data_IF_185276853097
#
_entry.id   IF_185276853097
#
_cell.length_a   1.000
_cell.length_b   1.000
_cell.length_c   1.000
_cell.angle_alpha   90.00
_cell.angle_beta   90.00
_cell.angle_gamma   90.00
#
_symmetry.space_group_name_H-M   'P 1'
#
loop_
_entity.id
_entity.type
_entity.pdbx_description
1 polymer ?
#
# COMPACT_ATOMS: atom_id res chain seq x y z
N UNK A 1 -21.60 18.59 21.04
CA UNK A 1 -20.86 18.81 22.49
C UNK A 1 -19.53 19.83 21.45
N UNK A 2 -18.78 18.93 20.52
CA UNK A 2 -17.29 19.44 19.87
C UNK A 2 -17.56 20.53 19.37
N UNK A 3 -18.73 21.15 19.10
CA UNK A 3 -18.81 22.54 18.39
C UNK A 3 -18.58 23.38 19.05
N UNK A 4 -19.16 23.77 20.33
CA UNK A 4 -18.46 24.63 21.90
C UNK A 4 -17.58 24.46 22.30
N UNK A 5 -16.95 22.92 22.39
CA UNK A 5 -15.83 23.14 22.68
C UNK A 5 -15.01 23.52 21.77
N UNK A 6 -14.93 23.67 20.29
CA UNK A 6 -14.27 24.29 19.44
C UNK A 6 -14.08 26.23 19.46
N UNK A 7 -15.42 26.19 19.81
CA UNK A 7 -15.77 27.87 20.06
C UNK A 7 -14.82 28.64 21.23
N UNK A 8 -15.22 27.74 22.62
CA UNK A 8 -14.51 27.87 23.68
C UNK A 8 -12.73 28.00 23.83
N UNK A 9 -12.48 27.29 22.66
CA UNK A 9 -11.06 27.05 22.63
C UNK A 9 -10.43 28.33 22.01
N UNK A 10 -11.36 28.65 20.57
CA UNK A 10 -11.36 29.89 19.92
C UNK A 10 -11.09 31.20 20.74
N UNK A 11 -11.98 31.28 21.69
CA UNK A 11 -12.41 32.44 22.76
C UNK A 11 -10.80 32.70 23.47
N UNK A 12 -10.78 31.66 24.05
CA UNK A 12 -9.62 31.63 25.10
C UNK A 12 -8.52 31.76 24.80
N UNK A 13 -7.78 31.42 22.97
CA UNK A 13 -6.46 32.04 22.26
C UNK A 13 -7.17 33.23 21.95
N UNK A 14 -8.05 34.28 21.72
CA UNK A 14 -8.32 35.37 20.92
C UNK A 14 -8.01 36.31 22.71
N UNK A 15 -8.85 35.73 23.54
CA UNK A 15 -8.09 36.61 25.14
C UNK A 15 -6.42 36.16 25.46
N UNK A 16 -5.60 35.09 24.70
CA UNK A 16 -4.56 35.30 25.17
C UNK A 16 -4.16 36.00 24.65
N UNK A 17 -4.23 36.33 23.37
CA UNK A 17 -3.38 37.06 21.88
C UNK A 17 -3.26 38.48 22.21
N UNK A 18 -5.09 39.09 22.80
CA UNK A 18 -5.04 40.10 23.24
C UNK A 18 -4.32 40.13 24.76
N UNK A 19 -4.61 39.86 25.62
CA UNK A 19 -3.61 39.68 26.71
C UNK A 19 -2.13 40.25 26.67
N UNK A 20 -1.40 39.30 25.66
CA UNK A 20 -0.05 39.42 25.28
C UNK A 20 0.27 40.67 24.50
N UNK A 21 -0.26 41.14 23.76
CA UNK A 21 -0.77 42.50 22.99
C UNK A 21 -0.45 43.54 24.00
N UNK A 22 -1.39 43.78 25.00
CA UNK A 22 -0.88 44.84 26.03
C UNK A 22 -0.70 44.60 27.07
N UNK A 23 0.44 43.25 26.87
CA UNK A 23 1.65 43.16 28.22
C UNK A 23 2.99 43.51 27.53
N UNK A 24 2.96 44.01 26.19
CA UNK A 24 4.31 44.42 25.44
C UNK A 24 5.66 43.22 25.78
N UNK A 25 5.11 42.02 26.23
CA UNK A 25 5.80 40.68 26.02
C UNK A 25 5.85 40.32 24.12
N UNK A 26 6.96 40.12 23.41
CA UNK A 26 7.08 39.98 22.51
C UNK A 26 6.78 38.12 22.55
N UNK A 27 5.18 38.08 21.64
CA UNK A 27 5.39 36.81 21.63
C UNK A 27 5.99 35.83 21.06
N UNK A 28 6.02 34.35 21.65
CA UNK A 28 7.33 33.73 21.28
C UNK A 28 6.40 33.25 19.59
N UNK A 29 7.53 33.66 18.66
CA UNK A 29 7.36 32.95 17.55
C UNK A 29 7.00 31.47 17.29
N UNK A 30 5.27 31.16 17.07
CA UNK A 30 5.09 29.88 16.99
C UNK A 30 6.43 29.18 15.80
N UNK A 31 7.30 28.35 15.32
CA UNK A 31 7.94 28.07 14.33
C UNK A 31 6.71 27.84 13.21
N UNK A 32 6.68 28.50 12.09
CA UNK A 32 5.86 27.75 11.39
C UNK A 32 6.02 26.30 11.42
N UNK A 33 4.90 25.81 11.32
CA UNK A 33 4.75 24.31 11.35
C UNK A 33 5.44 23.97 9.93
N UNK A 34 6.65 23.29 9.94
CA UNK A 34 7.32 22.72 9.15
C UNK A 34 6.28 22.16 8.08
N UNK A 35 6.24 22.95 6.82
CA UNK A 35 6.20 22.29 5.64
C UNK A 35 6.61 21.04 5.32
N UNK A 36 5.72 20.08 5.03
CA UNK A 36 6.37 18.72 4.85
C UNK A 36 6.96 19.07 3.88
N UNK A 37 8.54 18.51 4.51
CA UNK A 37 9.51 18.67 3.48
C UNK A 37 9.32 18.03 2.33
N UNK A 38 9.28 18.75 1.27
CA UNK A 38 8.90 18.07 0.08
C UNK A 38 10.13 17.29 -0.28
N UNK A 39 9.82 16.10 -0.27
CA UNK A 39 10.45 15.32 -0.29
C UNK A 39 11.82 15.32 -1.97
N UNK A 40 12.87 15.44 -2.70
CA UNK A 40 13.01 15.49 -3.70
C UNK A 40 13.26 14.30 -4.66
N UNK A 41 12.34 14.48 -5.42
CA UNK A 41 11.56 13.67 -6.69
C UNK A 41 12.81 13.13 -7.53
N UNK A 42 12.98 12.25 -7.91
CA UNK A 42 14.42 11.76 -8.72
C UNK A 42 13.77 11.23 -9.98
N UNK A 43 13.92 12.00 -10.99
CA UNK A 43 13.41 11.30 -12.30
C UNK A 43 13.68 10.05 -12.47
N UNK A 44 12.77 9.55 -12.87
CA UNK A 44 13.38 7.80 -13.54
C UNK A 44 13.51 8.07 -14.94
N UNK A 45 14.74 7.77 -15.24
CA UNK A 45 15.26 8.48 -16.96
C UNK A 45 14.63 7.73 -18.37
N UNK A 46 14.01 5.99 -17.80
CA UNK A 46 13.31 5.07 -18.45
C UNK A 46 12.02 4.78 -18.51
N UNK A 47 10.93 6.16 -18.61
CA UNK A 47 9.75 6.11 -18.32
C UNK A 47 9.00 5.60 -17.67
N UNK A 48 9.82 6.00 -16.44
CA UNK A 48 9.22 5.88 -15.12
C UNK A 48 8.26 7.39 -14.40
N UNK A 49 8.16 6.77 -13.54
CA UNK A 49 7.48 8.33 -12.81
C UNK A 49 8.48 8.54 -11.43
N UNK A 50 8.41 10.17 -11.48
CA UNK A 50 9.59 10.65 -10.12
C UNK A 50 9.09 10.00 -8.93
N UNK A 51 9.95 9.51 -8.55
CA UNK A 51 10.15 9.32 -7.17
C UNK A 51 10.93 9.51 -6.15
N UNK A 52 10.86 9.49 -4.91
CA UNK A 52 11.69 10.06 -3.65
C UNK A 52 13.44 9.32 -3.96
N UNK A 53 14.18 9.54 -3.32
CA UNK A 53 15.41 8.74 -3.21
C UNK A 53 14.86 7.47 -2.01
N UNK A 54 14.06 7.05 -1.31
CA UNK A 54 13.77 5.96 -0.55
C UNK A 54 12.97 4.80 -1.20
N UNK A 55 12.06 5.58 -2.43
CA UNK A 55 11.06 4.93 -3.23
C UNK A 55 12.03 4.36 -4.27
N UNK A 56 13.00 5.14 -4.48
CA UNK A 56 13.66 4.21 -6.19
C UNK A 56 14.67 3.31 -5.04
N UNK A 57 15.34 3.40 -4.09
CA UNK A 57 16.15 2.15 -3.59
C UNK A 57 15.35 1.23 -2.95
N UNK A 58 13.85 1.41 -3.05
CA UNK A 58 12.79 0.33 -2.78
C UNK A 58 12.80 -0.53 -4.18
N UNK A 59 12.49 0.21 -5.26
CA UNK A 59 12.68 -0.12 -6.41
C UNK A 59 13.68 -1.17 -6.51
N UNK A 60 14.83 -0.63 -6.78
CA UNK A 60 16.50 -0.91 -6.95
C UNK A 60 15.96 -2.51 -6.25
N UNK A 61 15.90 -2.47 -5.02
CA UNK A 61 16.22 -3.70 -3.96
C UNK A 61 14.97 -4.65 -4.32
N UNK A 62 14.10 -4.44 -4.81
CA UNK A 62 12.78 -4.93 -5.65
C UNK A 62 13.41 -5.83 -6.65
N UNK A 63 14.14 -5.11 -7.38
CA UNK A 63 14.27 -5.74 -8.86
C UNK A 63 15.50 -6.39 -8.59
N UNK A 64 16.32 -6.17 -7.69
CA UNK A 64 17.97 -7.18 -7.24
C UNK A 64 16.77 -8.31 -6.64
N UNK A 65 16.14 -8.68 -5.89
CA UNK A 65 15.34 -9.70 -5.58
C UNK A 65 14.19 -10.66 -6.53
N UNK A 66 14.60 -10.59 -7.79
CA UNK A 66 14.28 -11.36 -8.78
C UNK A 66 14.26 -12.55 -8.85
N UNK A 67 13.52 -13.66 -8.33
CA UNK A 67 13.69 -15.17 -8.36
C UNK A 67 13.83 -15.62 -6.73
N UNK A 68 13.94 -14.07 -5.89
CA UNK A 68 14.08 -14.48 -4.09
C UNK A 68 13.05 -14.09 -3.65
N UNK A 69 12.21 -13.47 -4.37
CA UNK A 69 11.15 -13.40 -3.46
C UNK A 69 10.12 -14.30 -2.63
N UNK A 70 9.56 -14.21 -1.18
CA UNK A 70 9.01 -14.88 -0.78
C UNK A 70 7.59 -15.34 -1.02
N UNK A 71 6.68 -16.50 -1.85
CA UNK A 71 6.06 -16.92 -1.88
C UNK A 71 4.72 -16.01 -0.93
N UNK A 72 3.69 -15.57 -1.72
CA UNK A 72 2.87 -14.84 -1.05
C UNK A 72 1.86 -15.38 -0.05
N UNK A 73 1.89 -16.77 0.50
CA UNK A 73 1.47 -17.39 1.34
C UNK A 73 2.00 -18.17 1.81
N UNK A 74 2.08 -18.41 3.16
CA UNK A 74 2.40 -19.75 4.16
C UNK A 74 1.88 -20.82 3.99
N UNK A 75 2.09 -21.93 4.30
CA UNK A 75 1.98 -23.19 4.46
C UNK A 75 1.92 -23.87 3.32
N UNK A 76 0.79 -25.28 3.38
CA UNK A 76 0.77 -25.80 1.97
C UNK A 76 0.32 -24.92 0.74
N UNK A 77 0.72 -25.01 -0.34
CA UNK A 77 0.33 -24.33 -1.43
C UNK A 77 0.54 -25.06 -2.59
N UNK A 78 -0.20 -25.04 -3.68
CA UNK A 78 0.17 -25.40 -5.08
C UNK A 78 -0.08 -24.42 -6.03
N UNK A 79 0.69 -24.25 -7.17
CA UNK A 79 0.37 -23.77 -8.38
C UNK A 79 -0.58 -24.23 -9.13
N UNK A 80 -1.85 -23.65 -9.17
CA UNK A 80 -2.94 -24.56 -10.05
C UNK A 80 -2.45 -23.49 -11.59
N UNK A 81 -2.13 -22.50 -11.50
CA UNK A 81 -2.77 -21.59 -12.85
C UNK A 81 -0.59 -20.84 -13.25
N UNK A 82 -0.21 -21.47 -14.24
CA UNK A 82 0.93 -20.43 -13.98
C UNK A 82 0.94 -19.10 -15.05
N UNK A 83 1.54 -18.49 -15.02
CA UNK A 83 1.96 -17.14 -15.95
C UNK A 83 1.81 -17.36 -16.92
N UNK A 84 1.60 -16.51 -18.00
CA UNK A 84 1.31 -16.42 -19.36
C UNK A 84 0.29 -17.65 -20.24
N UNK A 85 0.60 -17.84 -21.41
CA UNK A 85 0.08 -18.55 -22.14
C UNK A 85 -0.19 -20.13 -21.95
N UNK A 86 -1.57 -20.62 -21.86
CA UNK A 86 -1.38 -22.02 -21.28
C UNK A 86 -2.90 -22.86 -22.32
N UNK A 87 -2.55 -23.86 -22.54
CA UNK A 87 -3.61 -24.89 -23.35
C UNK A 87 -4.67 -25.14 -22.15
N UNK A 88 -6.01 -24.76 -22.65
CA UNK A 88 -6.89 -25.37 -21.93
C UNK A 88 -7.10 -27.12 -21.76
N UNK A 89 -7.15 -27.56 -20.95
CA UNK A 89 -7.00 -29.11 -20.26
C UNK A 89 -7.64 -29.88 -20.98
N UNK A 90 -9.17 -29.66 -21.38
CA UNK A 90 -10.26 -30.30 -21.78
C UNK A 90 -10.48 -30.04 -23.39
N UNK A 91 -9.90 -28.39 -23.78
CA UNK A 91 -10.30 -27.74 -25.31
C UNK A 91 -8.71 -27.48 -25.66
N UNK A 92 -8.74 -28.72 -27.04
CA UNK A 92 -7.70 -28.32 -27.84
C UNK A 92 -7.08 -27.35 -28.35
N UNK A 93 -8.30 -26.49 -28.68
CA UNK A 93 -7.76 -25.39 -29.28
C UNK A 93 -8.11 -24.03 -28.72
N UNK A 94 -8.32 -24.02 -27.24
CA UNK A 94 -8.39 -23.24 -26.71
C UNK A 94 -7.63 -22.53 -25.87
N UNK A 95 -6.57 -21.56 -25.61
CA UNK A 95 -5.74 -21.24 -24.99
C UNK A 95 -6.31 -20.12 -23.95
N UNK A 96 -5.37 -19.76 -22.47
CA UNK A 96 -5.93 -19.37 -22.00
C UNK A 96 -4.49 -18.39 -21.68
N UNK A 97 -4.94 -16.87 -21.44
CA UNK A 97 -3.46 -16.40 -20.89
C UNK A 97 -3.71 -15.72 -19.59
N UNK A 98 -2.89 -16.07 -18.87
CA UNK A 98 -3.48 -15.82 -16.97
C UNK A 98 -1.70 -14.60 -16.75
N UNK A 99 -2.06 -12.78 -16.53
CA UNK A 99 -1.45 -12.95 -16.39
C UNK A 99 -0.62 -12.48 -14.66
N UNK A 100 -0.64 -13.87 -14.12
CA UNK A 100 0.02 -13.70 -12.42
C UNK A 100 -0.14 -15.09 -12.88
N UNK A 101 -0.28 -15.60 -11.35
CA UNK A 101 -0.19 -17.28 -11.20
C UNK A 101 -1.54 -17.42 -9.43
N UNK A 102 -2.20 -18.21 -10.70
CA UNK A 102 -3.16 -18.68 -9.31
C UNK A 102 -2.47 -19.81 -8.18
N UNK A 103 -2.73 -20.08 -7.07
CA UNK A 103 -1.79 -20.34 -5.79
C UNK A 103 -3.68 -20.92 -5.08
N UNK A 104 -3.34 -22.50 -5.01
CA UNK A 104 -4.53 -22.85 -4.28
C UNK A 104 -3.91 -23.17 -2.90
N UNK A 105 -4.66 -22.87 -1.74
CA UNK A 105 -3.62 -23.17 -0.27
C UNK A 105 -5.06 -23.70 0.42
N UNK A 106 -4.96 -24.18 1.69
CA UNK A 106 -5.91 -24.60 2.56
C UNK A 106 -6.73 -23.50 3.01
N UNK A 107 -7.77 -23.77 3.22
CA UNK A 107 -8.77 -22.93 4.10
C UNK A 107 -8.00 -21.97 5.24
N UNK A 108 -8.77 -20.80 5.55
CA UNK A 108 -8.11 -20.05 6.43
C UNK A 108 -6.90 -19.39 6.49
N UNK A 109 -5.66 -19.65 5.19
CA UNK A 109 -4.49 -19.45 4.88
C UNK A 109 -4.72 -17.69 4.39
N UNK A 110 -3.60 -17.03 5.01
CA UNK A 110 -3.76 -15.89 4.65
C UNK A 110 -2.43 -14.77 3.63
N UNK A 111 -3.03 -14.16 2.70
CA UNK A 111 -1.83 -13.70 1.90
C UNK A 111 -0.93 -12.99 2.72
N UNK A 112 0.23 -12.89 1.96
CA UNK A 112 0.99 -12.26 2.92
C UNK A 112 1.84 -11.25 1.39
N UNK A 113 2.45 -10.23 2.35
CA UNK A 113 2.91 -9.06 1.08
C UNK A 113 4.73 -9.74 0.85
N UNK A 114 4.93 -10.39 -0.50
CA UNK A 114 6.01 -10.58 -1.26
C UNK A 114 7.76 -9.62 -0.68
N UNK A 115 7.13 -8.44 -0.69
CA UNK A 115 8.27 -7.62 -0.33
C UNK A 115 7.71 -5.93 0.70
N UNK A 116 8.57 -5.60 0.76
CA UNK A 116 8.14 -4.19 1.39
C UNK A 116 7.72 -3.65 0.61
N UNK A 117 6.58 -2.70 0.98
CA UNK A 117 6.06 -1.49 -0.06
C UNK A 117 5.17 -0.46 0.91
N UNK A 118 4.33 -0.43 -0.70
CA UNK A 118 3.10 0.68 0.29
C UNK A 118 1.86 0.54 -0.62
N UNK A 119 0.71 -0.08 0.30
CA UNK A 119 -0.32 -0.09 -0.44
C UNK A 119 -1.21 1.02 -1.04
N UNK A 120 -1.47 0.92 -1.97
CA UNK A 120 -1.48 1.98 -2.99
C UNK A 120 -3.38 2.46 -3.06
N UNK A 121 -4.04 0.96 -3.43
CA UNK A 121 -5.20 0.50 -3.60
C UNK A 121 -5.89 -0.54 -3.00
N UNK A 122 -6.64 -0.45 -2.53
CA UNK A 122 -7.65 -1.42 -2.19
C UNK A 122 -9.09 -1.43 -3.09
N UNK A 123 -9.43 -3.28 -3.63
CA UNK A 123 -10.70 -2.25 -4.78
C UNK A 123 -11.74 -4.29 -4.69
N UNK A 124 -12.65 -3.51 -5.06
CA UNK A 124 -13.73 -5.54 -5.45
C UNK A 124 -13.53 -5.40 -6.46
N UNK A 125 -13.55 -6.53 -7.08
CA UNK A 125 -13.38 -6.85 -8.54
C UNK A 125 -14.83 -8.05 -8.11
N UNK A 126 -15.42 -7.77 -9.61
CA UNK A 126 -16.57 -8.90 -9.97
C UNK A 126 -16.28 -10.17 -10.33
N UNK A 127 -16.35 -11.33 -9.24
CA UNK A 127 -16.18 -12.77 -9.65
C UNK A 127 -14.28 -12.82 -9.00
N UNK A 128 -13.66 -11.62 -8.05
CA UNK A 128 -12.91 -11.79 -7.70
C UNK A 128 -12.11 -11.16 -6.03
N UNK A 129 -13.63 -10.79 -5.52
CA UNK A 129 -13.72 -10.14 -4.42
C UNK A 129 -12.96 -9.69 -4.24
N UNK A 130 -11.97 -8.97 -2.74
CA UNK A 130 -11.22 -7.97 -2.49
C UNK A 130 -9.95 -8.36 -3.59
N UNK A 131 -9.53 -7.21 -3.55
CA UNK A 131 -7.90 -7.15 -4.58
C UNK A 131 -7.14 -5.93 -3.84
N UNK A 132 -6.16 -6.36 -3.18
CA UNK A 132 -5.42 -5.04 -2.86
C UNK A 132 -3.76 -5.16 -3.89
N UNK A 133 -3.57 -3.57 -3.80
CA UNK A 133 -2.24 -3.19 -5.16
C UNK A 133 -0.92 -2.71 -4.03
N UNK A 134 -0.10 -3.47 -4.09
CA UNK A 134 1.00 -2.91 -3.04
C UNK A 134 2.21 -2.67 -4.25
N UNK A 135 2.97 -1.48 -4.03
CA UNK A 135 4.00 -0.88 -4.61
C UNK A 135 5.49 -1.21 -3.70
N UNK A 136 6.12 -1.22 -4.94
CA UNK A 136 7.42 -1.38 -4.64
C UNK A 136 8.24 -0.02 -5.30
N UNK A 137 8.15 1.03 -5.00
CA UNK A 137 8.79 2.00 -6.42
C UNK A 137 8.60 1.81 -7.74
N UNK A 138 9.03 1.44 -8.57
CA UNK A 138 8.25 1.50 -10.14
C UNK A 138 7.48 0.12 -10.23
N UNK A 139 7.68 -0.62 -9.24
CA UNK A 139 7.34 -2.39 -9.48
C UNK A 139 5.78 -2.29 -8.62
N UNK A 140 4.70 -3.09 -9.42
CA UNK A 140 3.59 -3.30 -8.30
C UNK A 140 3.50 -4.72 -8.02
N UNK A 141 2.83 -4.89 -6.95
CA UNK A 141 2.11 -6.66 -6.61
C UNK A 141 0.64 -6.15 -6.79
N UNK A 142 -0.05 -7.29 -7.00
CA UNK A 142 -1.46 -7.33 -6.86
C UNK A 142 -1.95 -8.32 -6.53
N UNK A 143 -2.52 -8.40 -5.57
CA UNK A 143 -3.48 -9.91 -4.87
C UNK A 143 -4.72 -9.94 -4.95
N UNK A 144 -5.34 -10.85 -5.29
CA UNK A 144 -6.73 -11.04 -5.55
C UNK A 144 -7.57 -11.80 -4.72
N UNK A 145 -8.59 -12.08 -4.83
CA UNK A 145 -9.46 -13.05 -4.26
C UNK A 145 -9.39 -13.43 -2.76
N UNK A 146 -9.47 -11.59 -2.28
CA UNK A 146 -9.36 -11.90 -0.74
C UNK A 146 -10.34 -11.58 0.11
N UNK A 147 -11.55 -12.67 0.78
CA UNK A 147 -12.41 -12.89 1.33
C UNK A 147 -11.90 -11.57 2.78
N UNK A 148 -11.12 -11.21 3.09
CA UNK A 148 -11.05 -9.70 4.03
C UNK A 148 -10.02 -9.54 4.17
N UNK A 149 -9.51 -8.21 3.78
CA UNK A 149 -8.26 -7.12 3.58
C UNK A 149 -8.00 -6.48 5.25
N UNK A 150 -6.52 -6.79 5.58
CA UNK A 150 -5.97 -6.23 6.78
C UNK A 150 -5.77 -4.90 6.79
N UNK A 151 -5.48 -4.68 5.87
CA UNK A 151 -4.51 -2.95 5.10
C UNK A 151 -5.51 -2.31 4.46
N UNK A 152 -4.71 -0.97 4.50
CA UNK A 152 -6.02 0.27 3.57
C UNK A 152 -4.59 1.10 2.89
N UNK A 153 -5.73 1.71 1.50
CA UNK A 153 -4.56 2.45 0.85
C UNK A 153 -3.57 3.49 1.49
N UNK A 154 -2.53 3.62 1.55
CA UNK A 154 -1.52 4.26 2.61
C UNK A 154 -0.23 4.00 3.31
N UNK A 155 -1.23 2.70 3.65
CA UNK A 155 -0.43 2.02 4.48
C UNK A 155 0.70 1.06 4.13
N UNK A 156 1.73 1.17 4.80
CA UNK A 156 3.21 0.55 4.29
C UNK A 156 2.90 -0.85 4.95
N UNK A 157 3.76 -1.81 4.21
CA UNK A 157 3.82 -2.53 5.18
C UNK A 157 5.04 -3.74 4.19
N UNK A 158 5.19 -4.63 5.16
CA UNK A 158 7.03 -4.98 5.34
C UNK A 158 6.80 -6.91 4.71
N UNK A 159 7.97 -7.47 4.46
CA UNK A 159 8.29 -8.51 3.52
C UNK A 159 7.21 -9.45 4.51
N UNK A 160 6.64 -10.05 3.97
CA UNK A 160 5.54 -11.54 4.43
C UNK A 160 4.60 -10.83 5.52
N UNK A 161 4.38 -9.88 5.71
CA UNK A 161 3.23 -9.03 6.52
C UNK A 161 1.86 -9.70 5.71
N UNK A 162 0.81 -10.36 6.76
CA UNK A 162 -0.30 -10.60 6.07
C UNK A 162 -0.94 -9.32 5.98
N UNK A 163 -2.13 -9.19 4.47
CA UNK A 163 -2.49 -8.53 4.22
C UNK A 163 -4.09 -8.47 3.92
N UNK A 164 -3.98 -9.81 4.22
CA UNK A 164 -5.65 -9.84 3.96
C UNK A 164 -5.81 -11.34 3.88
N UNK A 165 -7.01 -12.33 4.60
CA UNK A 165 -7.64 -13.60 4.44
C UNK A 165 -7.92 -13.98 2.93
N UNK A 166 -7.52 -15.01 2.57
CA UNK A 166 -7.85 -16.02 1.05
C UNK A 166 -8.91 -16.42 0.96
N UNK A 167 -9.85 -16.32 0.09
CA UNK A 167 -11.50 -16.88 -0.34
C UNK A 167 -11.11 -18.24 -0.11
N UNK A 168 -12.21 -18.58 0.22
CA UNK A 168 -12.22 -19.99 0.25
C UNK A 168 -13.97 -20.72 -0.12
N UNK A 169 -13.70 -21.18 -0.94
CA UNK A 169 -15.43 -21.43 -1.39
C UNK A 169 -16.18 -22.77 -0.16
#
# INVERSE_FOLDING_TARGET
KAARERAARAERNRLAREKAAASGKKVPETKPETEPVREERVADTKGGYAMTKAEKRLSDDFASNKGRLPYPVSGRHTIVAAFGEQQHQELKYVRTNNSGIDIQTAPGTDARAVFNGEVTRVFVVPGYNNSVIVRHGNYLTVYSNLSQVYVKAGDKVSTRQAIGKIFTD
#
